data_IF_528723021471
#
_entry.id   IF_528723021471
#
_cell.length_a   1.000
_cell.length_b   1.000
_cell.length_c   1.000
_cell.angle_alpha   90.00
_cell.angle_beta   90.00
_cell.angle_gamma   90.00
#
_symmetry.space_group_name_H-M   'P 1'
#
loop_
_entity.id
_entity.type
_entity.pdbx_description
1 polymer ?
#
# COMPACT_ATOMS: atom_id res chain seq x y z
N UNK A 1 28.73 -26.00 -7.23
CA UNK A 1 26.81 -25.59 -7.66
C UNK A 1 26.46 -23.72 -7.74
N UNK A 2 26.09 -23.31 -8.40
CA UNK A 2 26.16 -22.03 -8.73
C UNK A 2 24.60 -21.57 -8.36
N UNK A 3 24.16 -20.73 -7.50
CA UNK A 3 23.14 -20.18 -7.16
C UNK A 3 22.65 -19.67 -8.72
N UNK A 4 21.71 -19.73 -9.25
CA UNK A 4 21.41 -18.93 -10.42
C UNK A 4 21.19 -17.18 -10.73
N UNK A 5 22.50 -16.56 -10.59
CA UNK A 5 22.00 -15.36 -10.51
C UNK A 5 21.02 -14.86 -12.21
N UNK A 6 21.44 -15.68 -13.09
CA UNK A 6 20.51 -15.66 -14.24
C UNK A 6 19.30 -15.96 -14.29
N UNK A 7 18.94 -16.97 -13.37
CA UNK A 7 17.13 -17.24 -13.40
C UNK A 7 16.93 -16.32 -12.02
N UNK A 8 17.28 -15.93 -11.54
CA UNK A 8 16.86 -14.65 -10.56
C UNK A 8 16.70 -13.75 -10.86
N UNK A 9 17.26 -13.11 -11.50
CA UNK A 9 16.82 -11.65 -12.38
C UNK A 9 16.57 -11.88 -13.78
N UNK A 10 16.59 -13.21 -14.32
CA UNK A 10 15.51 -13.16 -15.54
C UNK A 10 13.70 -12.97 -14.87
N UNK A 11 13.63 -13.77 -13.61
CA UNK A 11 12.67 -13.85 -12.89
C UNK A 11 12.00 -12.17 -12.44
N UNK A 12 13.11 -11.85 -11.86
CA UNK A 12 13.08 -10.26 -11.43
C UNK A 12 12.36 -9.60 -12.78
N UNK A 13 13.26 -9.33 -13.93
CA UNK A 13 13.22 -8.82 -15.43
C UNK A 13 11.19 -9.05 -15.55
N UNK A 14 11.05 -10.17 -15.22
CA UNK A 14 10.07 -10.72 -16.28
C UNK A 14 8.83 -10.29 -15.71
N UNK A 15 8.67 -10.52 -14.03
CA UNK A 15 7.61 -9.74 -13.24
C UNK A 15 7.69 -8.84 -12.09
N UNK A 16 8.69 -8.00 -12.56
CA UNK A 16 9.04 -6.55 -11.62
C UNK A 16 8.12 -5.67 -12.57
N UNK A 17 7.06 -5.64 -12.25
CA UNK A 17 5.93 -4.77 -12.74
C UNK A 17 5.06 -4.85 -11.59
N UNK A 18 3.79 -3.47 -11.83
CA UNK A 18 2.88 -3.13 -10.40
C UNK A 18 1.90 -4.66 -10.45
N UNK A 19 2.02 -5.23 -9.02
CA UNK A 19 1.22 -6.30 -9.27
C UNK A 19 0.57 -5.85 -7.49
N UNK A 20 -0.05 -5.03 -6.93
CA UNK A 20 -0.98 -5.08 -5.92
C UNK A 20 -1.83 -5.90 -5.44
N UNK A 21 -1.68 -6.21 -4.55
CA UNK A 21 -2.39 -7.64 -3.63
C UNK A 21 -3.84 -7.56 -4.21
N UNK A 22 -4.40 -8.84 -3.96
CA UNK A 22 -5.48 -9.43 -4.76
C UNK A 22 -5.70 -8.37 -6.30
N UNK A 23 -4.93 -8.40 -7.23
CA UNK A 23 -4.69 -8.42 -8.70
C UNK A 23 -4.66 -9.43 -9.34
N UNK A 24 -4.61 -9.39 -10.71
CA UNK A 24 -4.50 -10.60 -11.68
C UNK A 24 -3.26 -10.65 -11.86
N UNK A 25 -2.21 -9.06 -11.26
CA UNK A 25 -1.04 -9.20 -11.69
C UNK A 25 0.08 -9.89 -10.46
N UNK A 26 -0.78 -9.85 -9.60
CA UNK A 26 -0.07 -10.55 -8.04
C UNK A 26 -0.58 -12.00 -8.70
N UNK A 27 -1.56 -12.21 -8.42
CA UNK A 27 -2.47 -13.86 -9.08
C UNK A 27 -1.23 -14.43 -10.30
N UNK A 28 -0.70 -13.58 -10.74
CA UNK A 28 -0.13 -14.15 -11.90
C UNK A 28 1.48 -14.64 -11.58
N UNK A 29 2.07 -13.83 -10.90
CA UNK A 29 3.22 -13.92 -9.93
C UNK A 29 3.03 -14.95 -8.73
N UNK A 30 2.24 -15.49 -8.40
CA UNK A 30 2.08 -16.16 -7.43
C UNK A 30 2.05 -17.49 -8.22
N UNK A 31 1.54 -17.73 -9.58
CA UNK A 31 1.04 -18.84 -10.33
C UNK A 31 2.67 -18.84 -10.98
N UNK A 32 3.32 -18.39 -11.08
CA UNK A 32 5.10 -18.28 -11.74
C UNK A 32 5.60 -18.69 -10.26
N UNK A 33 5.47 -18.48 -9.17
CA UNK A 33 6.50 -18.67 -7.81
C UNK A 33 5.96 -19.97 -7.70
N UNK A 34 4.60 -20.79 -7.91
CA UNK A 34 4.38 -22.15 -7.45
C UNK A 34 5.05 -22.93 -8.85
N UNK A 35 4.77 -22.32 -10.62
CA UNK A 35 5.29 -23.44 -10.82
C UNK A 35 6.63 -23.38 -10.36
N UNK A 36 7.88 -22.81 -10.79
CA UNK A 36 9.04 -22.50 -10.46
C UNK A 36 9.07 -23.70 -9.21
N UNK A 37 8.48 -23.72 -8.11
CA UNK A 37 8.95 -24.16 -6.78
C UNK A 37 8.56 -26.34 -7.70
N UNK A 38 7.37 -26.35 -8.34
CA UNK A 38 6.95 -27.74 -8.90
C UNK A 38 7.77 -28.16 -9.97
N UNK A 39 8.49 -27.05 -10.89
CA UNK A 39 9.68 -27.27 -11.72
C UNK A 39 10.92 -27.91 -10.87
N UNK A 40 11.31 -27.64 -9.71
CA UNK A 40 12.42 -27.83 -9.04
C UNK A 40 11.40 -29.07 -8.28
N UNK A 41 10.75 -30.27 -7.99
CA UNK A 41 10.34 -30.72 -7.84
C UNK A 41 9.50 -30.79 -6.36
N UNK A 42 9.79 -29.61 -5.98
CA UNK A 42 8.61 -29.52 -4.40
C UNK A 42 7.40 -29.48 -4.57
N UNK A 43 6.60 -29.99 -3.45
CA UNK A 43 5.18 -30.15 -2.97
C UNK A 43 5.15 -28.70 -2.55
N UNK A 44 4.48 -27.93 -3.28
CA UNK A 44 3.85 -26.31 -3.22
C UNK A 44 2.29 -26.47 -3.54
N UNK A 45 1.54 -25.60 -3.16
CA UNK A 45 0.50 -25.41 -3.67
C UNK A 45 -0.17 -23.52 -3.09
N UNK A 46 -0.73 -22.99 -3.35
CA UNK A 46 -1.80 -21.51 -3.69
C UNK A 46 -2.52 -22.03 -2.51
N UNK A 47 -2.22 -21.06 -0.97
CA UNK A 47 -3.64 -21.19 0.23
C UNK A 47 -4.10 -19.69 0.05
N UNK A 48 -5.15 -19.36 -0.39
CA UNK A 48 -5.80 -18.38 -0.85
C UNK A 48 -6.69 -18.13 0.65
N UNK A 49 -6.57 -16.76 1.02
CA UNK A 49 -7.34 -16.15 2.42
C UNK A 49 -8.08 -14.59 1.57
N UNK A 50 -8.78 -13.96 2.62
CA UNK A 50 -9.51 -13.12 2.17
C UNK A 50 -8.85 -11.67 2.45
N UNK A 51 -8.88 -10.76 1.61
CA UNK A 51 -7.95 -9.49 1.84
C UNK A 51 -8.93 -8.04 2.12
N UNK A 52 -9.34 -7.28 3.07
CA UNK A 52 -10.21 -6.38 3.07
C UNK A 52 -9.72 -5.48 1.69
N UNK A 53 -9.95 -4.89 0.55
CA UNK A 53 -9.67 -3.87 -0.17
C UNK A 53 -11.01 -2.41 0.07
N UNK A 54 -10.34 -1.70 -1.57
CA UNK A 54 -11.27 -1.16 -1.03
C UNK A 54 -10.74 -0.28 -2.58
N UNK A 55 -11.49 0.56 -3.23
CA UNK A 55 -11.30 1.11 -4.25
C UNK A 55 -12.08 2.44 -4.82
N UNK A 56 -11.47 3.14 -4.72
CA UNK A 56 -11.95 4.90 -5.23
C UNK A 56 -11.88 5.18 -6.64
N UNK A 57 -12.96 5.69 -6.90
CA UNK A 57 -13.79 6.16 -8.18
C UNK A 57 -13.56 6.90 -8.64
N UNK A 58 -13.85 7.77 -7.72
CA UNK A 58 -13.89 9.57 -7.59
C UNK A 58 -12.65 10.28 -6.47
N UNK A 59 -12.13 11.29 -6.67
CA UNK A 59 -11.45 12.01 -5.92
C UNK A 59 -11.24 13.64 -6.51
N UNK A 60 -11.41 14.88 -5.72
CA UNK A 60 -11.50 15.64 -5.97
C UNK A 60 -11.17 16.80 -4.82
N UNK A 61 -10.31 17.88 -4.96
CA UNK A 61 -10.01 18.71 -4.45
C UNK A 61 -10.18 20.43 -4.81
N UNK A 62 -11.09 21.13 -4.46
CA UNK A 62 -10.76 22.33 -4.91
C UNK A 62 -10.89 23.34 -3.44
N UNK A 63 -9.83 24.38 -3.74
CA UNK A 63 -9.58 25.77 -2.97
C UNK A 63 -11.04 26.47 -3.19
N UNK A 64 -12.20 27.18 -2.69
CA UNK A 64 -13.00 27.97 -3.15
C UNK A 64 -13.10 29.37 -2.25
N UNK A 65 -12.43 29.54 -1.37
CA UNK A 65 -11.59 30.61 -0.68
C UNK A 65 -10.77 30.94 -0.04
N UNK A 66 -9.84 31.85 -0.34
CA UNK A 66 -9.80 32.88 -1.13
C UNK A 66 -9.36 33.05 -2.31
N UNK A 67 -9.50 31.88 -3.04
CA UNK A 67 -8.83 31.90 -4.43
C UNK A 67 -9.49 30.78 -4.99
N UNK A 68 -9.83 30.18 -5.76
CA UNK A 68 -10.54 28.88 -6.73
C UNK A 68 -9.41 28.30 -7.71
N UNK A 69 -9.22 27.22 -7.12
CA UNK A 69 -7.96 26.70 -7.40
C UNK A 69 -8.55 24.81 -7.12
N UNK A 70 -8.52 23.91 -8.39
CA UNK A 70 -8.40 22.69 -8.37
C UNK A 70 -6.84 22.06 -7.59
N UNK A 71 -6.77 21.24 -7.12
CA UNK A 71 -5.87 20.58 -7.04
C UNK A 71 -5.10 18.90 -7.48
N UNK A 72 -4.71 17.95 -8.08
CA UNK A 72 -4.53 16.95 -7.99
C UNK A 72 -4.17 16.12 -7.35
N UNK A 73 -5.34 15.07 -6.82
CA UNK A 73 -5.20 14.57 -5.44
C UNK A 73 -5.64 12.48 -5.69
N UNK A 74 -5.37 12.31 -4.87
CA UNK A 74 -6.11 10.38 -4.76
C UNK A 74 -6.82 10.58 -3.47
N UNK A 75 -7.74 9.67 -3.08
CA UNK A 75 -8.59 9.04 -1.74
C UNK A 75 -7.60 7.94 -1.56
N UNK A 76 -7.45 7.97 -0.26
CA UNK A 76 -7.81 7.18 0.39
C UNK A 76 -8.29 5.89 0.06
N UNK A 77 -8.23 4.75 -0.16
CA UNK A 77 -8.61 3.66 -0.15
C UNK A 77 -9.23 3.14 1.29
N UNK A 78 -10.79 2.27 1.33
CA UNK A 78 -11.31 2.03 2.39
C UNK A 78 -11.70 3.18 3.35
N UNK A 79 -11.51 4.66 2.55
CA UNK A 79 -11.97 5.96 3.60
C UNK A 79 -13.68 5.54 3.36
N UNK A 80 -14.17 6.50 4.66
CA UNK A 80 -15.67 7.28 3.76
C UNK A 80 -15.55 8.22 2.80
N UNK A 81 -16.88 7.54 1.84
CA UNK A 81 -17.37 8.81 0.83
C UNK A 81 -17.57 10.33 1.30
N UNK A 82 -17.54 11.28 0.24
CA UNK A 82 -17.98 12.14 1.05
C UNK A 82 -19.69 12.01 0.99
N UNK A 83 -20.69 13.12 1.58
CA UNK A 83 -22.07 13.43 0.89
C UNK A 83 -21.82 13.38 -0.67
N UNK A 84 -23.20 13.00 -1.30
CA UNK A 84 -23.59 13.49 -2.24
C UNK A 84 -23.44 15.07 -2.54
N UNK A 85 -22.95 15.48 -3.74
CA UNK A 85 -22.47 16.90 -4.23
C UNK A 85 -21.34 16.97 -2.97
N UNK A 86 -20.35 16.54 -2.42
CA UNK A 86 -19.30 16.78 -1.64
C UNK A 86 -19.54 17.36 -0.40
N UNK A 87 -18.34 17.80 -0.16
CA UNK A 87 -18.25 18.37 1.02
C UNK A 87 -17.21 20.02 1.17
N UNK A 88 -18.35 21.09 1.74
CA UNK A 88 -17.70 22.38 1.71
C UNK A 88 -17.22 22.49 3.46
N UNK A 89 -16.46 23.10 3.81
CA UNK A 89 -16.24 23.65 4.77
C UNK A 89 -14.66 24.58 4.94
N UNK A 90 -14.15 24.56 6.62
CA UNK A 90 -13.18 25.69 6.37
C UNK A 90 -11.93 24.65 6.45
N UNK A 91 -10.71 24.84 5.72
CA UNK A 91 -9.63 24.78 5.73
C UNK A 91 -8.57 24.87 6.64
N UNK A 92 -8.34 23.75 7.76
CA UNK A 92 -7.13 23.87 8.58
C UNK A 92 -5.69 23.07 8.72
N UNK A 93 -4.57 24.03 8.55
CA UNK A 93 -3.24 23.21 8.16
C UNK A 93 -3.15 23.02 9.79
N UNK A 94 -2.52 21.36 10.43
CA UNK A 94 -2.39 21.37 11.51
C UNK A 94 -1.03 20.28 11.82
N UNK A 95 -0.40 20.94 11.25
CA UNK A 95 1.34 20.02 10.83
C UNK A 95 1.34 18.76 11.36
N UNK A 96 1.88 18.18 12.34
CA UNK A 96 1.81 16.75 12.92
C UNK A 96 0.70 16.67 14.18
N UNK A 97 -0.03 17.41 13.52
CA UNK A 97 -1.71 17.04 14.47
C UNK A 97 -1.11 17.88 15.96
N UNK A 98 -0.97 19.02 15.86
CA UNK A 98 -0.19 20.06 17.10
C UNK A 98 -1.51 20.01 17.77
N UNK A 99 -1.74 19.55 19.08
CA UNK A 99 -2.90 19.85 19.88
C UNK A 99 -3.42 21.08 19.87
N UNK A 100 -2.89 22.42 20.00
CA UNK A 100 -2.77 23.83 20.24
C UNK A 100 -3.79 23.84 18.98
N UNK A 101 -3.48 23.18 17.70
CA UNK A 101 -4.17 23.79 16.29
C UNK A 101 -5.17 22.57 16.22
N UNK A 102 -5.32 21.84 17.07
CA UNK A 102 -6.61 20.88 16.79
C UNK A 102 -7.94 20.84 17.89
N UNK A 103 -7.83 21.73 18.53
CA UNK A 103 -8.54 23.00 18.81
C UNK A 103 -10.07 23.41 18.58
N UNK A 104 -9.21 23.94 17.10
CA UNK A 104 -9.78 24.37 16.21
C UNK A 104 -10.73 23.67 14.71
N UNK A 105 -10.43 22.43 14.94
CA UNK A 105 -10.64 21.13 14.26
C UNK A 105 -11.74 20.65 13.55
N UNK A 106 -12.62 21.10 14.82
CA UNK A 106 -14.13 20.26 14.66
C UNK A 106 -14.61 20.67 13.32
N UNK A 107 -15.71 19.51 12.62
CA UNK A 107 -16.13 19.93 11.45
C UNK A 107 -15.49 20.74 10.30
N UNK A 108 -14.16 20.57 10.13
CA UNK A 108 -13.06 21.26 9.07
C UNK A 108 -12.19 20.27 8.39
N UNK A 109 -11.94 20.47 7.53
CA UNK A 109 -11.47 19.68 6.26
C UNK A 109 -9.44 19.69 7.04
N UNK A 110 -9.03 18.88 7.17
CA UNK A 110 -7.44 19.37 8.42
C UNK A 110 -6.71 18.54 7.22
N UNK A 111 -5.31 19.34 6.62
CA UNK A 111 -4.35 18.81 6.80
C UNK A 111 -2.94 18.68 7.57
N UNK A 112 -2.71 17.23 7.60
CA UNK A 112 -1.72 16.96 8.43
C UNK A 112 -0.03 16.78 7.61
N UNK A 113 0.70 16.78 8.23
CA UNK A 113 1.79 15.96 7.52
C UNK A 113 2.13 14.91 7.80
N UNK A 114 2.46 13.86 6.51
CA UNK A 114 2.91 12.65 6.14
C UNK A 114 1.76 11.99 5.76
N UNK A 115 2.39 10.37 6.13
CA UNK A 115 0.93 9.69 6.15
C UNK A 115 0.36 9.22 7.57
N UNK A 116 -0.67 9.05 7.94
CA UNK A 116 -1.48 8.72 9.10
C UNK A 116 -0.77 7.24 9.69
N UNK A 117 -0.76 7.70 10.67
CA UNK A 117 -0.30 6.55 11.28
C UNK A 117 -1.20 6.78 12.76
N UNK A 118 -1.30 5.81 13.63
CA UNK A 118 -2.32 5.30 14.52
C UNK A 118 -2.38 6.82 15.56
N UNK A 119 -1.64 7.05 16.14
CA UNK A 119 -1.32 7.93 17.38
C UNK A 119 -2.36 9.31 16.66
N UNK A 120 -1.50 9.89 15.53
CA UNK A 120 -1.84 10.90 14.10
C UNK A 120 -3.77 11.05 14.07
N UNK A 121 -3.99 9.63 13.37
CA UNK A 121 -5.43 9.33 13.02
C UNK A 121 -6.28 9.54 14.24
N UNK A 122 -6.08 8.92 15.34
CA UNK A 122 -6.73 9.14 16.60
C UNK A 122 -7.24 10.19 17.14
N UNK A 123 -5.73 11.62 17.17
CA UNK A 123 -6.06 12.98 17.29
C UNK A 123 -6.74 13.83 16.74
N UNK A 124 -6.78 13.01 15.33
CA UNK A 124 -8.04 14.18 14.17
C UNK A 124 -9.09 13.50 14.64
N UNK A 125 -8.91 12.25 14.65
CA UNK A 125 -10.82 11.66 15.17
C UNK A 125 -11.42 12.13 16.52
N UNK A 126 -10.62 12.70 17.16
CA UNK A 126 -10.99 12.94 18.83
C UNK A 126 -11.20 14.81 18.72
N UNK A 127 -10.70 15.19 17.72
CA UNK A 127 -10.97 16.47 17.49
C UNK A 127 -12.21 16.57 16.26
N UNK A 128 -12.72 15.70 16.00
CA UNK A 128 -14.22 15.87 14.94
C UNK A 128 -13.95 16.67 13.56
N UNK A 129 -12.84 16.14 13.03
CA UNK A 129 -12.03 16.79 11.91
C UNK A 129 -13.04 15.85 10.80
N UNK A 130 -13.84 16.92 9.99
CA UNK A 130 -14.51 16.57 9.05
C UNK A 130 -13.90 15.63 8.08
N UNK A 131 -13.16 15.79 7.49
CA UNK A 131 -12.00 14.92 6.31
C UNK A 131 -10.55 15.49 6.52
N UNK A 132 -9.89 14.42 6.57
CA UNK A 132 -8.56 15.21 6.18
C UNK A 132 -7.50 14.49 5.22
N UNK A 133 -6.56 15.82 4.53
CA UNK A 133 -5.95 15.78 3.98
C UNK A 133 -4.38 15.36 4.52
N UNK A 134 -3.69 14.47 3.78
CA UNK A 134 -2.18 13.47 3.89
C UNK A 134 -1.71 14.73 2.36
N UNK A 135 -0.21 14.73 2.19
CA UNK A 135 0.87 14.76 1.34
C UNK A 135 1.54 14.29 0.82
N UNK A 136 2.09 13.58 0.32
CA UNK A 136 3.54 12.80 -0.14
C UNK A 136 4.15 13.56 -0.88
N UNK A 137 5.73 13.26 -1.07
CA UNK A 137 6.52 13.48 -1.52
C UNK A 137 7.10 14.87 -1.21
N UNK A 138 7.79 15.55 -1.81
CA UNK A 138 9.11 16.99 -1.28
C UNK A 138 8.77 17.98 -1.74
N UNK A 139 8.50 19.42 -1.38
CA UNK A 139 8.30 20.67 -1.81
C UNK A 139 9.22 20.78 -3.16
N UNK A 140 10.68 20.54 -3.28
CA UNK A 140 11.50 20.45 -4.17
C UNK A 140 11.45 19.06 -5.34
N UNK A 141 10.38 18.30 -5.20
CA UNK A 141 10.52 17.06 -6.52
C UNK A 141 9.53 17.77 -7.49
N UNK A 142 9.81 17.21 -8.76
CA UNK A 142 9.50 18.02 -10.14
C UNK A 142 8.16 16.71 -9.65
N UNK A 143 6.79 17.30 -10.94
CA UNK A 143 5.85 16.50 -10.77
C UNK A 143 5.81 15.43 -11.10
N UNK A 144 6.69 15.28 -12.64
CA UNK A 144 7.13 13.97 -12.76
C UNK A 144 7.77 12.74 -11.78
N UNK A 145 8.78 13.27 -10.94
CA UNK A 145 9.09 12.55 -9.78
C UNK A 145 8.38 12.57 -8.82
N UNK A 146 7.63 12.57 -8.07
CA UNK A 146 6.54 12.40 -7.61
C UNK A 146 5.42 12.26 -7.56
N UNK A 147 5.18 10.52 -7.95
CA UNK A 147 3.67 10.32 -7.70
C UNK A 147 2.76 10.18 -6.58
N UNK A 148 1.36 10.93 -7.04
CA UNK A 148 0.77 10.52 -6.66
C UNK A 148 0.21 8.96 -5.31
N UNK A 149 0.51 8.90 -4.13
CA UNK A 149 0.70 7.88 -3.43
C UNK A 149 -0.92 7.33 -3.82
N UNK A 150 -1.14 6.60 -3.97
CA UNK A 150 -2.84 6.02 -2.98
C UNK A 150 -2.41 4.96 -1.87
N UNK A 151 -3.27 5.61 -1.18
CA UNK A 151 -2.97 4.71 0.39
C UNK A 151 -4.31 4.00 0.82
N UNK A 152 -4.11 3.46 1.53
CA UNK A 152 -5.26 2.05 2.16
C UNK A 152 -5.36 2.88 3.62
N UNK A 153 -6.49 3.02 3.81
CA UNK A 153 -7.28 3.30 5.46
C UNK A 153 -7.38 2.04 6.00
N UNK A 154 -5.97 1.82 7.30
CA UNK A 154 -6.51 0.35 7.55
C UNK A 154 -6.93 0.28 8.63
N UNK A 155 -7.94 -1.54 8.45
CA UNK A 155 -9.27 -1.88 9.75
C UNK A 155 -8.37 -1.27 10.97
N UNK A 156 -6.99 -1.18 11.44
CA UNK A 156 -6.70 -1.07 12.59
C UNK A 156 -6.88 0.34 13.08
N UNK A 157 -7.18 1.32 12.09
CA UNK A 157 -7.92 2.69 12.28
C UNK A 157 -9.39 3.08 12.52
N UNK A 158 -9.86 2.29 11.23
CA UNK A 158 -11.32 2.74 10.96
C UNK A 158 -12.14 2.27 12.22
N UNK A 159 -11.43 0.62 12.38
CA UNK A 159 -12.56 -0.03 13.87
C UNK A 159 -13.01 0.68 15.13
N UNK A 160 -11.47 1.30 15.70
CA UNK A 160 -11.74 2.04 16.89
C UNK A 160 -12.47 3.44 16.96
N UNK A 161 -12.21 4.55 15.50
CA UNK A 161 -12.14 5.27 15.56
C UNK A 161 -13.03 5.97 14.45
N UNK A 162 -13.59 5.10 13.81
CA UNK A 162 -14.42 5.27 12.49
C UNK A 162 -13.56 5.83 11.27
N UNK A 163 -14.33 5.79 10.25
CA UNK A 163 -13.73 6.01 8.76
C UNK A 163 -14.25 7.78 8.45
N UNK A 164 -13.35 8.80 8.32
CA UNK A 164 -13.54 9.85 7.43
C UNK A 164 -13.62 9.71 6.47
N UNK A 165 -13.89 10.63 4.88
CA UNK A 165 -13.02 10.78 4.12
C UNK A 165 -11.34 11.52 4.40
N UNK A 166 -10.89 10.75 3.35
CA UNK A 166 -9.58 11.11 3.57
C UNK A 166 -8.68 11.06 2.03
N UNK A 167 -7.73 12.19 1.67
CA UNK A 167 -7.38 12.34 0.33
C UNK A 167 -5.86 12.89 0.60
N UNK A 168 -5.21 12.73 -0.57
CA UNK A 168 -3.66 12.57 -0.37
C UNK A 168 -2.92 13.45 -1.45
N UNK A 169 -2.40 14.47 -1.68
CA UNK A 169 -1.79 14.97 -2.44
C UNK A 169 -0.25 15.05 -2.88
N UNK A 170 -0.02 16.14 -3.79
CA UNK A 170 2.03 16.34 -3.21
C UNK A 170 2.58 17.38 -2.60
N UNK A 171 3.15 17.06 -2.09
CA UNK A 171 3.81 18.21 -1.13
C UNK A 171 4.09 19.52 -1.61
N UNK A 172 4.16 19.75 -2.96
CA UNK A 172 4.69 21.06 -3.35
C UNK A 172 2.84 21.35 -3.87
N UNK A 173 1.75 20.68 -3.58
CA UNK A 173 0.45 21.71 -3.67
C UNK A 173 0.02 21.52 -1.88
N UNK A 174 0.03 20.63 -1.22
CA UNK A 174 0.08 21.12 0.27
C UNK A 174 0.70 22.32 0.66
N UNK A 175 2.04 22.80 0.46
CA UNK A 175 2.80 23.81 0.28
C UNK A 175 2.00 24.79 -0.24
N UNK A 176 1.33 25.23 -1.19
CA UNK A 176 0.85 25.87 -2.05
C UNK A 176 -0.49 26.17 -1.33
N UNK A 177 -0.96 25.17 -1.08
CA UNK A 177 -2.38 26.06 -0.27
C UNK A 177 -2.32 26.65 0.58
N UNK A 178 -1.06 26.03 1.90
CA UNK A 178 -1.15 26.88 2.92
C UNK A 178 -0.44 28.04 2.60
N UNK A 179 0.79 28.12 1.58
CA UNK A 179 0.92 29.76 1.31
C UNK A 179 0.16 30.91 1.00
N UNK A 180 -0.49 30.04 0.20
CA UNK A 180 -1.70 30.91 -0.22
C UNK A 180 -2.92 31.17 0.72
N UNK A 181 -2.86 31.13 1.46
CA UNK A 181 -3.82 30.98 2.65
C UNK A 181 -5.02 30.48 2.21
N UNK A 182 -5.42 29.36 1.78
CA UNK A 182 -6.86 28.53 1.53
C UNK A 182 -7.94 28.56 3.25
N UNK A 183 -8.75 29.30 2.84
CA UNK A 183 -9.79 29.42 3.99
C UNK A 183 -10.79 28.20 4.02
N UNK A 184 -11.36 28.09 2.65
CA UNK A 184 -12.61 27.35 2.30
C UNK A 184 -11.72 26.35 1.44
N UNK A 185 -12.30 24.72 1.53
CA UNK A 185 -12.00 23.89 0.23
C UNK A 185 -13.48 23.19 0.64
N UNK A 186 -13.59 22.51 -1.05
CA UNK A 186 -14.76 21.62 -1.24
C UNK A 186 -14.01 20.24 -1.99
N UNK A 187 -13.65 19.12 -1.25
CA UNK A 187 -14.05 17.81 -1.38
C UNK A 187 -14.96 16.68 -1.84
N UNK A 188 -14.63 16.33 -2.66
CA UNK A 188 -15.05 14.81 -3.38
C UNK A 188 -14.32 14.12 -3.08
N UNK A 189 -14.48 12.84 -2.68
CA UNK A 189 -14.45 10.99 -2.59
C UNK A 189 -15.44 10.19 -2.66
N UNK A 190 -15.36 9.29 -3.58
CA UNK A 190 -16.43 8.44 -3.43
C UNK A 190 -15.43 6.92 -3.82
N UNK A 191 -15.62 5.83 -2.89
CA UNK A 191 -14.82 4.47 -3.01
C UNK A 191 -15.65 3.60 -2.29
N UNK A 192 -15.39 2.35 -2.86
CA UNK A 192 -16.17 1.14 -2.07
C UNK A 192 -15.26 0.19 -1.33
N UNK A 193 -15.67 -0.43 -0.16
CA UNK A 193 -15.35 -1.56 -0.02
C UNK A 193 -15.86 -2.87 -0.07
N UNK A 194 -14.58 -3.72 -0.29
CA UNK A 194 -15.19 -5.02 -0.85
C UNK A 194 -13.93 -6.21 -0.35
N UNK A 195 -14.53 -7.16 0.19
CA UNK A 195 -13.40 -8.75 0.35
C UNK A 195 -12.75 -9.35 -1.28
N UNK A 196 -11.70 -8.96 -0.85
CA UNK A 196 -10.60 -9.35 -2.13
C UNK A 196 -10.12 -10.93 -2.19
N UNK A 197 -9.46 -11.33 -2.82
CA UNK A 197 -8.82 -12.86 -2.63
C UNK A 197 -7.35 -13.01 -2.87
N UNK A 198 -6.47 -12.94 -2.07
CA UNK A 198 -5.17 -13.15 -2.25
C UNK A 198 -4.28 -14.48 -1.71
N UNK A 199 -3.18 -14.52 -2.05
CA UNK A 199 -3.15 -16.01 -2.00
C UNK A 199 -1.16 -16.30 -1.29
N UNK A 200 -0.79 -17.30 -0.08
CA UNK A 200 -0.32 -17.28 -0.27
C UNK A 200 0.89 -18.88 -0.98
N UNK A 201 2.21 -18.43 -1.50
CA UNK A 201 3.07 -19.64 -2.45
C UNK A 201 3.53 -20.27 -1.04
N UNK A 202 2.67 -21.51 -0.72
CA UNK A 202 3.44 -22.34 0.27
C UNK A 202 4.26 -23.82 -0.58
N UNK A 203 5.75 -24.09 0.12
CA UNK A 203 6.56 -24.94 -0.51
C UNK A 203 6.90 -25.64 0.62
N UNK A 204 7.06 -27.48 0.37
CA UNK A 204 7.39 -27.71 1.84
C UNK A 204 8.16 -28.83 1.36
N UNK A 205 9.41 -28.86 2.40
CA UNK A 205 10.82 -29.75 1.86
C UNK A 205 10.51 -30.45 3.00
N UNK A 206 10.38 -31.60 3.01
CA UNK A 206 10.48 -32.65 4.47
C UNK A 206 11.90 -32.44 5.62
N UNK A 207 11.93 -32.43 5.91
CA UNK A 207 13.47 -32.83 7.07
C UNK A 207 13.69 -33.71 7.04
N UNK A 208 15.07 -34.45 7.44
CA UNK A 208 15.45 -35.65 7.63
C UNK A 208 16.14 -35.82 8.89
N UNK A 209 15.90 -35.07 10.26
CA UNK A 209 16.16 -34.89 11.14
C UNK A 209 15.29 -34.76 11.91
N UNK A 210 15.38 -33.58 12.68
CA UNK A 210 14.19 -33.50 13.70
C UNK A 210 12.95 -33.11 13.16
N UNK A 211 11.94 -33.70 13.01
CA UNK A 211 10.95 -33.77 12.11
C UNK A 211 9.42 -32.78 12.66
N UNK A 212 10.14 -32.72 14.06
CA UNK A 212 9.15 -31.78 14.98
C UNK A 212 9.09 -29.67 14.83
N UNK A 213 10.42 -29.86 14.41
CA UNK A 213 11.49 -28.21 13.94
C UNK A 213 10.93 -27.84 12.72
N UNK A 214 10.23 -26.82 12.78
CA UNK A 214 9.96 -26.35 11.13
C UNK A 214 10.80 -25.09 11.40
N UNK A 215 11.38 -24.99 10.16
CA UNK A 215 12.36 -23.32 9.38
C UNK A 215 11.45 -22.78 8.77
N UNK A 216 10.68 -22.25 8.82
CA UNK A 216 10.23 -20.87 7.76
C UNK A 216 10.83 -20.03 7.34
N UNK A 217 10.88 -19.84 6.11
CA UNK A 217 11.94 -19.24 5.02
C UNK A 217 10.09 -18.10 3.76
N UNK A 218 10.28 -16.63 4.15
CA UNK A 218 9.36 -15.97 3.48
C UNK A 218 9.80 -14.34 2.62
N UNK A 219 9.06 -14.22 2.00
CA UNK A 219 9.24 -13.14 0.96
C UNK A 219 8.07 -12.33 0.55
N UNK A 220 7.09 -11.43 0.72
CA UNK A 220 6.42 -10.74 -0.19
C UNK A 220 6.20 -10.61 -1.31
N UNK A 221 5.76 -11.09 -2.33
CA UNK A 221 5.62 -10.71 -3.94
C UNK A 221 5.07 -9.54 -4.44
N UNK A 222 3.97 -9.00 -3.53
CA UNK A 222 3.14 -7.71 -3.97
C UNK A 222 3.91 -7.05 -4.14
N UNK A 223 3.35 -5.51 -4.92
CA UNK A 223 3.82 -4.44 -4.62
C UNK A 223 2.79 -3.15 -4.27
N UNK A 224 3.54 -2.17 -3.95
CA UNK A 224 2.18 -1.11 -3.75
C UNK A 224 1.89 -0.53 -4.92
N UNK A 225 1.15 0.18 -4.88
CA UNK A 225 0.56 0.91 -6.32
C UNK A 225 2.09 2.01 -6.30
N UNK A 226 2.00 2.15 -7.94
CA UNK A 226 3.12 2.94 -8.41
C UNK A 226 4.75 2.10 -8.40
N UNK A 227 5.00 0.86 -8.09
CA UNK A 227 5.69 -0.11 -7.51
C UNK A 227 6.23 -0.68 -8.54
N UNK A 228 7.35 -0.98 -9.24
CA UNK A 228 7.47 -2.57 -9.87
C UNK A 228 8.03 -3.36 -8.85
N UNK A 229 7.90 -2.79 -7.30
CA UNK A 229 8.81 -3.71 -6.22
C UNK A 229 9.24 -4.81 -6.31
N UNK A 230 10.56 -4.40 -6.89
CA UNK A 230 11.34 -5.89 -7.43
C UNK A 230 12.58 -5.77 -6.42
N UNK A 231 12.75 -4.53 -5.69
CA UNK A 231 13.66 -4.25 -4.35
C UNK A 231 12.27 -4.58 -3.04
N UNK A 232 11.20 -4.42 -3.34
CA UNK A 232 10.80 -4.01 -2.20
C UNK A 232 9.33 -5.13 -2.74
N UNK A 233 9.19 -6.46 -2.13
CA UNK A 233 10.07 -7.33 -1.77
C UNK A 233 10.15 -8.37 -2.85
N UNK A 234 10.19 -8.56 -4.58
CA UNK A 234 9.86 -9.41 -5.03
C UNK A 234 11.19 -10.31 -5.11
N UNK A 235 12.36 -10.03 -5.14
CA UNK A 235 13.78 -9.79 -4.68
C UNK A 235 13.81 -11.04 -3.44
N UNK A 236 13.16 -10.70 -2.38
CA UNK A 236 13.02 -11.38 -1.07
C UNK A 236 12.50 -12.95 -1.41
N UNK A 237 11.15 -12.73 -2.25
CA UNK A 237 10.79 -13.65 -2.85
C UNK A 237 11.45 -14.98 -3.91
N UNK A 238 12.51 -14.19 -4.70
CA UNK A 238 13.29 -15.17 -5.52
C UNK A 238 14.35 -15.91 -4.29
N UNK A 239 14.69 -15.29 -4.13
CA UNK A 239 15.96 -15.40 -2.59
C UNK A 239 15.44 -16.89 -1.82
N UNK A 240 13.99 -16.59 -1.65
CA UNK A 240 13.56 -17.72 -1.00
C UNK A 240 13.60 -19.11 -1.68
N UNK A 241 13.43 -19.10 -3.40
CA UNK A 241 12.98 -19.90 -4.17
C UNK A 241 15.26 -20.43 -4.65
N UNK A 242 16.26 -20.07 -3.83
CA UNK A 242 16.94 -19.94 -4.10
C UNK A 242 17.82 -21.81 -3.07
N UNK A 243 17.47 -21.39 -1.86
CA UNK A 243 17.76 -22.61 -1.12
C UNK A 243 16.48 -24.08 -1.50
N UNK A 244 15.49 -23.76 -2.24
CA UNK A 244 14.32 -24.77 -2.15
C UNK A 244 15.24 -25.47 -3.89
N UNK A 245 15.36 -24.82 -4.75
CA UNK A 245 16.55 -25.36 -5.75
C UNK A 245 17.54 -26.11 -5.09
N UNK A 246 18.57 -25.29 -4.24
CA UNK A 246 19.65 -26.51 -3.59
C UNK A 246 19.51 -27.33 -2.87
N UNK A 247 18.48 -27.71 -1.86
CA UNK A 247 18.32 -28.60 -0.87
C UNK A 247 17.68 -30.10 -1.75
N UNK A 248 16.82 -29.49 -3.07
CA UNK A 248 16.15 -30.47 -3.78
C UNK A 248 17.37 -31.36 -4.50
N UNK A 249 18.20 -30.55 -5.42
CA UNK A 249 18.73 -31.18 -6.50
C UNK A 249 20.19 -31.46 -5.67
N UNK A 250 20.61 -31.49 -5.09
CA UNK A 250 21.65 -32.31 -3.76
C UNK A 250 21.04 -33.40 -3.29
N UNK A 251 19.43 -33.42 -3.02
CA UNK A 251 19.07 -34.59 -2.67
C UNK A 251 19.33 -35.85 -3.71
N UNK A 252 18.70 -35.76 -5.09
CA UNK A 252 19.03 -36.03 -6.09
C UNK A 252 20.14 -36.58 -6.53
N UNK A 253 21.31 -35.91 -6.40
CA UNK A 253 22.22 -36.30 -6.81
C UNK A 253 23.30 -37.44 -5.53
N UNK A 254 23.05 -37.16 -4.71
CA UNK A 254 23.58 -38.45 -3.37
C UNK A 254 23.09 -39.38 -3.69
N UNK A 255 21.58 -39.51 -4.26
CA UNK A 255 21.36 -41.24 -4.59
C UNK A 255 21.56 -41.64 -6.25
N UNK A 256 22.54 -41.01 -6.68
CA UNK A 256 23.29 -41.37 -7.87
C UNK A 256 24.87 -41.62 -7.66
N UNK A 257 25.62 -41.91 -6.79
CA UNK A 257 26.47 -42.19 -6.40
C UNK A 257 26.42 -43.31 -5.04
#
# INVERSE_FOLDING_TARGET
MNVSAHRAFSFLRTYGYERVSCSKEERTVAEALLNECTSLGVSAQLEEFTVPCGRVSHALLRVTSPYVKEYEVTGYERAASTPEGGLDTEFLYVENADEVLLEQAKGKIVLVNGYLNRATYEKLRKAEAAAILTFTGRTIDRESESDLNRCKLRETLTEPFGAVPVLNMRAASAAEIVRRGAKTVHIELTGECYDGTSQNVCATIPGTGKAEEVITLGGHYDSVYFSSGVHDNLSGSVIVLEPVSYTHLRAHETLMN
#
